data_IF_762468035519
#
_entry.id   IF_762468035519
#
_cell.length_a   1.000
_cell.length_b   1.000
_cell.length_c   1.000
_cell.angle_alpha   90.00
_cell.angle_beta   90.00
_cell.angle_gamma   90.00
#
_symmetry.space_group_name_H-M   'P 1'
#
loop_
_entity.id
_entity.type
_entity.pdbx_description
1 polymer ?
#
# COMPACT_ATOMS: atom_id res chain seq x y z
N UNK A 1 -8.96 -3.77 -56.08
CA UNK A 1 -8.47 -2.72 -54.71
C UNK A 1 -9.62 -2.95 -53.80
N UNK A 2 -9.57 -4.15 -52.58
CA UNK A 2 -10.79 -3.84 -51.84
C UNK A 2 -9.69 -2.49 -50.93
N UNK A 3 -11.05 -1.86 -50.53
CA UNK A 3 -10.74 -1.17 -49.37
C UNK A 3 -10.62 -1.52 -48.01
N UNK A 4 -9.32 -1.44 -47.37
CA UNK A 4 -9.27 -2.06 -46.24
C UNK A 4 -9.99 -1.27 -44.92
N UNK A 5 -10.76 -2.17 -44.85
CA UNK A 5 -12.02 -2.37 -43.79
C UNK A 5 -11.82 -1.42 -42.47
N UNK A 6 -12.98 -0.65 -41.97
CA UNK A 6 -12.00 0.70 -41.15
C UNK A 6 -12.23 -0.32 -39.64
N UNK A 7 -10.89 -0.77 -39.23
CA UNK A 7 -10.86 -1.65 -37.88
C UNK A 7 -11.54 -0.98 -37.02
N UNK A 8 -12.23 -1.46 -36.30
CA UNK A 8 -13.25 -0.72 -35.39
C UNK A 8 -12.82 -0.69 -33.87
N UNK A 9 -12.48 0.32 -33.79
CA UNK A 9 -12.33 0.86 -32.11
C UNK A 9 -12.04 -0.08 -31.14
N UNK A 10 -11.66 -0.44 -30.58
CA UNK A 10 -11.87 -1.37 -29.04
C UNK A 10 -13.19 -0.50 -28.14
N UNK A 11 -13.98 -1.94 -28.05
CA UNK A 11 -14.94 -1.34 -27.09
C UNK A 11 -14.31 -0.84 -25.54
N UNK A 12 -14.21 0.17 -24.58
CA UNK A 12 -13.37 0.72 -23.94
C UNK A 12 -13.65 -0.38 -23.02
N UNK A 13 -15.36 -0.99 -22.67
CA UNK A 13 -15.19 -2.43 -21.90
C UNK A 13 -14.33 -3.13 -21.83
N UNK A 14 -13.79 -3.47 -23.03
CA UNK A 14 -12.86 -4.70 -23.68
C UNK A 14 -10.93 -4.12 -23.44
N UNK A 15 -10.81 -3.37 -23.57
CA UNK A 15 -10.09 -2.40 -23.05
C UNK A 15 -9.63 -2.32 -21.43
N UNK A 16 -10.31 -2.32 -20.85
CA UNK A 16 -10.07 -2.45 -18.88
C UNK A 16 -10.53 -3.69 -18.71
N UNK A 17 -11.21 -4.55 -19.39
CA UNK A 17 -11.23 -5.72 -19.09
C UNK A 17 -9.76 -6.47 -19.17
N UNK A 18 -9.08 -6.66 -20.69
CA UNK A 18 -7.87 -6.71 -21.32
C UNK A 18 -6.87 -6.70 -20.20
N UNK A 19 -6.82 -4.88 -19.64
CA UNK A 19 -5.98 -4.41 -19.13
C UNK A 19 -5.50 -5.08 -17.20
N UNK A 20 -7.11 -5.10 -16.93
CA UNK A 20 -7.17 -5.62 -15.36
C UNK A 20 -6.83 -7.43 -15.41
N UNK A 21 -7.65 -7.81 -16.57
CA UNK A 21 -6.50 -9.34 -16.78
C UNK A 21 -5.01 -9.34 -16.54
N UNK A 22 -4.76 -8.75 -17.60
CA UNK A 22 -3.29 -8.43 -17.41
C UNK A 22 -2.38 -8.10 -16.06
N UNK A 23 -3.00 -6.94 -15.57
CA UNK A 23 -2.27 -6.58 -14.07
C UNK A 23 -2.68 -7.68 -13.25
N UNK A 24 -3.94 -8.05 -12.75
CA UNK A 24 -3.81 -9.25 -12.02
C UNK A 24 -2.78 -10.28 -12.18
N UNK A 25 -2.97 -10.70 -13.22
CA UNK A 25 -1.87 -11.78 -13.72
C UNK A 25 -0.19 -11.55 -13.07
N UNK A 26 -0.11 -10.24 -13.34
CA UNK A 26 1.16 -9.77 -13.54
C UNK A 26 1.20 -9.71 -11.87
N UNK A 27 -0.19 -9.38 -10.80
CA UNK A 27 -0.13 -9.15 -9.32
C UNK A 27 0.62 -10.53 -8.98
N UNK A 28 0.36 -11.75 -9.47
CA UNK A 28 -0.25 -13.11 -9.16
C UNK A 28 0.79 -13.77 -9.39
N UNK A 29 1.68 -13.61 -10.60
CA UNK A 29 2.79 -14.45 -11.10
C UNK A 29 4.53 -13.74 -10.56
N UNK A 30 4.26 -12.35 -9.76
CA UNK A 30 5.13 -11.83 -8.53
C UNK A 30 5.23 -12.54 -7.36
N UNK A 31 5.44 -13.95 -7.39
CA UNK A 31 4.99 -14.73 -6.32
C UNK A 31 6.03 -14.46 -4.88
N UNK A 32 7.15 -13.54 -5.48
CA UNK A 32 8.14 -13.34 -4.37
C UNK A 32 7.46 -11.86 -4.08
N UNK A 33 7.08 -10.85 -4.23
CA UNK A 33 6.76 -9.86 -3.57
C UNK A 33 5.27 -10.30 -2.64
N UNK A 34 4.45 -11.07 -3.45
CA UNK A 34 3.27 -11.53 -2.96
C UNK A 34 3.78 -12.24 -1.91
N UNK A 35 4.80 -13.41 -1.70
CA UNK A 35 5.47 -14.30 0.20
C UNK A 35 5.35 -12.98 0.71
N UNK A 36 6.25 -12.12 -0.06
CA UNK A 36 7.03 -11.38 1.45
C UNK A 36 6.11 -10.23 2.14
N UNK A 37 4.88 -9.86 1.13
CA UNK A 37 3.81 -9.25 1.50
C UNK A 37 2.89 -9.65 2.92
N UNK A 38 2.79 -11.15 2.52
CA UNK A 38 2.19 -12.20 3.40
C UNK A 38 2.76 -12.45 4.67
N UNK A 39 3.88 -12.94 4.51
CA UNK A 39 5.10 -13.86 5.09
C UNK A 39 5.08 -12.85 6.69
N UNK A 40 5.56 -11.55 5.94
CA UNK A 40 6.28 -10.20 7.32
C UNK A 40 5.14 -10.23 8.03
N UNK A 41 3.84 -9.52 7.66
CA UNK A 41 2.84 -9.46 8.56
C UNK A 41 2.69 -10.48 9.67
N UNK A 42 2.06 -11.70 8.66
CA UNK A 42 2.05 -13.16 9.80
C UNK A 42 2.78 -13.46 10.91
N UNK A 43 4.22 -12.89 9.89
CA UNK A 43 5.22 -13.76 10.97
C UNK A 43 5.30 -12.53 12.00
N UNK A 44 5.11 -11.00 12.10
CA UNK A 44 4.98 -10.13 13.23
C UNK A 44 3.86 -10.42 13.90
N UNK A 45 2.51 -10.97 13.73
CA UNK A 45 1.30 -11.68 14.74
C UNK A 45 2.06 -12.81 15.30
N UNK A 46 2.38 -13.63 14.40
CA UNK A 46 3.01 -14.93 15.25
C UNK A 46 3.86 -14.51 16.66
N UNK A 47 4.76 -13.47 16.40
CA UNK A 47 6.11 -13.06 17.12
C UNK A 47 4.85 -12.34 18.12
N UNK A 48 4.18 -11.79 18.00
CA UNK A 48 3.12 -11.16 18.98
C UNK A 48 2.65 -12.11 19.76
N UNK A 49 2.30 -13.03 19.63
CA UNK A 49 1.82 -14.00 20.52
C UNK A 49 2.74 -15.25 21.31
N UNK A 50 3.32 -15.18 22.01
CA UNK A 50 2.44 -15.45 23.43
C UNK A 50 2.48 -13.71 23.91
N UNK A 51 1.63 -13.88 24.60
CA UNK A 51 1.19 -12.55 25.70
C UNK A 51 1.60 -11.83 26.00
N UNK A 52 3.26 -12.20 26.84
CA UNK A 52 3.97 -11.79 27.00
C UNK A 52 4.65 -10.70 25.83
N UNK A 53 4.65 -10.72 24.90
CA UNK A 53 5.61 -10.23 23.52
C UNK A 53 4.48 -9.29 23.23
N UNK A 54 3.30 -9.54 22.81
CA UNK A 54 1.90 -8.84 22.89
C UNK A 54 2.03 -7.55 23.05
N UNK A 55 2.18 -7.87 24.72
CA UNK A 55 2.59 -6.54 25.81
C UNK A 55 3.93 -5.93 25.52
N UNK A 56 4.58 -6.12 25.43
CA UNK A 56 5.76 -5.77 25.22
C UNK A 56 5.67 -4.67 23.88
N UNK A 57 5.18 -5.14 23.11
CA UNK A 57 4.70 -4.22 21.59
C UNK A 57 3.44 -2.76 21.36
N UNK A 58 2.90 -3.11 22.85
CA UNK A 58 1.66 -2.13 23.29
C UNK A 58 0.58 -2.98 23.51
N UNK A 59 0.52 -4.43 23.13
CA UNK A 59 -1.19 -4.87 23.13
C UNK A 59 -1.34 -5.94 21.79
N UNK A 60 -2.29 -7.23 22.25
CA UNK A 60 -2.46 -7.65 20.48
C UNK A 60 -3.28 -6.62 19.54
N UNK A 61 -3.74 -5.87 19.50
CA UNK A 61 -4.42 -4.85 18.84
C UNK A 61 -3.06 -3.84 18.50
N UNK A 62 -2.48 -3.66 18.42
CA UNK A 62 -1.30 -2.64 18.23
C UNK A 62 -0.15 -3.49 17.13
N UNK A 63 -0.41 -5.22 18.18
CA UNK A 63 -0.01 -5.95 16.48
C UNK A 63 -0.44 -6.35 15.48
N UNK A 64 -1.72 -6.24 15.20
CA UNK A 64 -2.57 -6.09 14.15
C UNK A 64 -2.68 -5.01 13.13
N UNK A 65 -2.48 -3.85 14.00
CA UNK A 65 -2.31 -2.66 13.31
C UNK A 65 -0.61 -2.56 12.73
N UNK A 66 -0.12 -3.14 13.34
CA UNK A 66 1.57 -2.85 12.70
C UNK A 66 1.60 -3.63 11.46
N UNK A 67 1.19 -4.66 11.97
CA UNK A 67 1.11 -5.82 10.96
C UNK A 67 0.56 -5.77 9.32
N UNK A 68 -1.15 -4.68 9.59
CA UNK A 68 -1.81 -4.63 8.38
C UNK A 68 -1.06 -3.11 7.60
N UNK A 69 -0.46 -2.58 8.52
CA UNK A 69 0.56 -1.30 7.99
C UNK A 69 1.87 -1.92 7.36
N UNK A 70 2.30 -2.84 8.24
CA UNK A 70 3.45 -3.46 7.39
C UNK A 70 3.02 -4.15 5.70
N UNK A 71 1.94 -4.88 6.07
CA UNK A 71 1.84 -5.49 4.73
C UNK A 71 1.09 -4.45 3.87
N UNK A 72 0.07 -3.40 4.00
CA UNK A 72 -0.02 -2.31 3.05
C UNK A 72 1.27 -1.69 2.40
N UNK A 73 2.34 -1.21 3.41
CA UNK A 73 4.05 -0.37 3.14
C UNK A 73 4.33 -1.66 2.36
N UNK A 74 4.71 -2.74 2.71
CA UNK A 74 5.08 -3.57 1.89
C UNK A 74 4.47 -3.83 0.11
N UNK A 75 3.57 -4.09 0.19
CA UNK A 75 2.83 -4.07 -1.47
C UNK A 75 3.23 -3.08 -1.88
N UNK A 76 2.62 -1.99 -1.47
CA UNK A 76 3.06 -0.40 -2.10
C UNK A 76 4.07 0.29 -2.16
N UNK A 77 5.26 -0.08 -1.38
CA UNK A 77 6.53 0.52 -2.10
C UNK A 77 7.21 -0.69 -2.86
N UNK A 78 7.24 -1.69 -1.95
CA UNK A 78 8.71 -2.54 -2.75
C UNK A 78 7.14 -3.93 -3.88
N UNK A 79 6.31 -4.12 -3.93
CA UNK A 79 5.70 -4.33 -4.81
C UNK A 79 5.18 -3.52 -5.75
N UNK A 80 4.45 -2.42 -5.91
CA UNK A 80 4.05 -1.64 -6.57
C UNK A 80 4.95 -0.72 -7.40
N UNK A 81 5.53 -0.08 -6.30
CA UNK A 81 6.59 1.40 -6.74
C UNK A 81 8.08 0.35 -7.92
N UNK A 82 8.58 -0.82 -7.32
CA UNK A 82 9.63 -1.75 -7.88
C UNK A 82 8.96 -2.09 -9.27
N UNK A 83 7.67 -2.46 -9.72
CA UNK A 83 6.86 -3.20 -10.56
C UNK A 83 6.58 -2.37 -11.55
N UNK A 84 6.03 -1.20 -10.94
CA UNK A 84 6.20 0.10 -12.30
C UNK A 84 7.63 0.92 -12.59
N UNK A 85 8.65 0.66 -11.81
CA UNK A 85 10.05 1.04 -12.40
C UNK A 85 10.72 0.33 -12.95
N UNK A 86 10.64 -1.54 -13.44
CA UNK A 86 10.67 -2.63 -13.86
C UNK A 86 10.21 -1.95 -15.04
N UNK A 87 8.73 -1.79 -15.21
CA UNK A 87 8.27 -1.57 -16.34
C UNK A 87 8.81 -0.85 -17.41
N UNK A 88 9.16 0.55 -16.81
CA UNK A 88 9.83 1.71 -17.13
C UNK A 88 10.55 1.13 -17.75
N UNK A 89 11.33 0.75 -17.25
CA UNK A 89 12.68 0.07 -17.59
C UNK A 89 13.14 -0.70 -18.82
N UNK A 90 11.89 -1.25 -19.13
CA UNK A 90 11.85 -2.61 -19.88
C UNK A 90 11.13 -1.52 -21.31
N UNK A 91 10.73 -1.00 -21.08
CA UNK A 91 9.75 0.07 -22.05
C UNK A 91 8.49 -0.45 -22.05
N UNK A 92 7.87 -1.33 -21.32
CA UNK A 92 6.37 -1.68 -21.41
C UNK A 92 5.60 -0.59 -21.54
N UNK A 93 5.82 1.00 -21.09
CA UNK A 93 4.40 1.88 -21.14
C UNK A 93 5.08 2.79 -22.39
N UNK A 94 6.28 2.58 -23.25
CA UNK A 94 6.67 2.96 -24.57
C UNK A 94 5.74 2.05 -25.44
N UNK A 95 5.61 0.50 -25.37
CA UNK A 95 4.22 -0.21 -26.05
C UNK A 95 3.21 0.08 -25.72
N UNK A 96 2.78 0.68 -24.63
CA UNK A 96 1.59 0.50 -24.07
C UNK A 96 0.80 2.05 -24.88
N UNK A 97 1.41 3.29 -24.86
CA UNK A 97 1.38 4.23 -25.68
C UNK A 97 0.92 3.94 -27.16
N UNK A 98 1.58 3.09 -28.09
CA UNK A 98 1.31 3.07 -29.00
C UNK A 98 0.09 1.71 -29.46
N UNK A 99 -0.77 1.77 -27.86
CA UNK A 99 -1.89 1.17 -28.28
C UNK A 99 -3.23 2.01 -28.24
N UNK A 100 -4.14 1.35 -28.75
CA UNK A 100 -5.49 2.54 -29.00
C UNK A 100 -5.64 2.80 -27.11
N UNK A 101 -5.05 2.19 -26.11
CA UNK A 101 -5.80 2.31 -25.00
C UNK A 101 -5.79 3.72 -24.59
N UNK A 102 -6.24 4.14 -23.24
CA UNK A 102 -6.38 5.91 -23.29
C UNK A 102 -5.20 5.75 -21.42
N UNK A 103 -4.55 6.58 -21.33
CA UNK A 103 -3.58 6.21 -20.37
C UNK A 103 -4.35 6.25 -19.12
N UNK A 104 -5.18 6.67 -18.81
CA UNK A 104 -6.22 6.52 -17.73
C UNK A 104 -6.63 4.93 -17.50
N UNK A 105 -7.30 4.34 -18.34
CA UNK A 105 -7.45 3.16 -18.19
C UNK A 105 -6.67 2.42 -17.61
N UNK A 106 -5.12 2.49 -18.23
CA UNK A 106 -3.92 2.24 -17.82
C UNK A 106 -3.45 1.94 -16.06
N UNK A 107 -3.60 3.12 -16.14
CA UNK A 107 -3.25 3.69 -14.80
C UNK A 107 -4.61 2.90 -13.41
N UNK A 108 -5.84 3.48 -14.21
CA UNK A 108 -7.01 2.91 -13.08
C UNK A 108 -7.24 1.35 -13.35
N UNK A 109 -6.75 0.49 -14.26
CA UNK A 109 -6.34 -0.71 -13.76
C UNK A 109 -5.30 -1.32 -12.91
N UNK A 110 -4.18 -0.86 -12.95
CA UNK A 110 -3.01 -0.78 -12.29
C UNK A 110 -3.32 -0.29 -10.48
N UNK A 111 -4.20 0.51 -10.49
CA UNK A 111 -4.26 1.10 -9.19
C UNK A 111 -5.33 0.23 -8.84
N UNK A 112 -6.90 -0.11 -9.43
CA UNK A 112 -7.57 -1.32 -9.10
C UNK A 112 -6.88 -2.46 -8.95
N UNK A 113 -5.95 -3.02 -9.29
CA UNK A 113 -5.57 -4.79 -8.79
C UNK A 113 -4.55 -4.51 -7.60
N UNK A 114 -3.65 -2.90 -7.61
CA UNK A 114 -3.40 -2.82 -6.33
C UNK A 114 -4.33 -2.85 -4.95
N UNK A 115 -5.04 -2.22 -5.31
CA UNK A 115 -6.51 -1.95 -4.15
C UNK A 115 -6.66 -3.42 -3.50
N UNK A 116 -7.14 -4.26 -4.85
CA UNK A 116 -7.29 -5.70 -4.91
C UNK A 116 -6.13 -6.62 -3.70
N UNK A 117 -5.18 -6.32 -3.83
CA UNK A 117 -4.30 -6.84 -3.20
C UNK A 117 -4.04 -6.21 -1.79
N UNK A 118 -3.79 -5.17 -1.87
CA UNK A 118 -4.06 -3.97 -0.57
C UNK A 118 -5.33 -4.81 0.65
N UNK A 119 -6.72 -4.72 -0.32
CA UNK A 119 -7.86 -5.78 0.96
C UNK A 119 -7.45 -6.96 0.86
N UNK A 120 -7.07 -8.04 -0.30
CA UNK A 120 -6.65 -9.37 0.47
C UNK A 120 -5.25 -9.22 1.13
N UNK A 121 -4.52 -8.48 1.70
CA UNK A 121 -3.50 -8.30 2.27
C UNK A 121 -4.44 -7.96 4.03
N UNK A 122 -5.31 -7.15 3.87
CA UNK A 122 -5.74 -6.23 5.32
C UNK A 122 -6.86 -7.99 5.47
N UNK A 123 -7.76 -7.98 5.04
CA UNK A 123 -8.60 -9.81 5.51
C UNK A 123 -7.37 -10.57 5.53
N UNK A 124 -6.76 -10.72 5.21
CA UNK A 124 -5.87 -12.09 5.85
C UNK A 124 -5.46 -11.72 7.01
N UNK A 125 -4.63 -10.44 7.05
CA UNK A 125 -3.74 -9.89 8.59
C UNK A 125 -5.02 -9.71 9.67
N UNK A 126 -6.51 -9.36 9.25
CA UNK A 126 -7.68 -9.72 10.07
C UNK A 126 -8.02 -10.93 10.55
N UNK A 127 -8.10 -11.78 9.61
CA UNK A 127 -8.70 -12.79 9.75
C UNK A 127 -7.46 -13.92 11.04
N UNK A 128 -5.95 -14.10 10.37
CA UNK A 128 -5.17 -14.49 11.19
C UNK A 128 -5.07 -13.84 12.07
N UNK A 129 -4.74 -12.55 12.43
CA UNK A 129 -4.63 -11.76 13.60
C UNK A 129 -5.74 -12.09 14.30
N UNK A 130 -7.13 -12.05 14.10
CA UNK A 130 -8.52 -12.40 15.05
C UNK A 130 -8.24 -13.97 15.66
N UNK A 131 -7.32 -14.62 14.63
CA UNK A 131 -7.39 -16.25 15.12
C UNK A 131 -6.19 -16.04 15.99
N UNK A 132 -5.41 -15.63 16.00
CA UNK A 132 -4.19 -15.72 16.68
C UNK A 132 -4.16 -14.76 18.69
N UNK A 133 -4.82 -13.44 17.96
CA UNK A 133 -4.97 -12.90 19.46
C UNK A 133 -6.38 -12.78 20.07
N UNK A 134 -7.59 -13.67 19.56
CA UNK A 134 -8.72 -14.14 20.47
C UNK A 134 -9.44 -12.69 20.02
N UNK A 135 -9.14 -11.84 18.99
CA UNK A 135 -9.96 -10.56 19.38
C UNK A 135 -10.88 -10.46 18.01
N UNK A 136 -12.49 -10.82 18.61
CA UNK A 136 -13.65 -10.64 18.17
C UNK A 136 -13.89 -8.96 17.28
N UNK A 137 -14.21 -9.05 15.72
CA UNK A 137 -14.38 -8.13 15.38
C UNK A 137 -16.39 -8.30 14.79
N UNK A 138 -16.84 -6.83 15.13
CA UNK A 138 -17.98 -7.14 15.10
C UNK A 138 -17.85 -6.91 12.83
N UNK A 139 -19.31 -7.11 12.40
CA UNK A 139 -19.57 -6.99 11.12
C UNK A 139 -19.08 -5.92 10.66
N UNK A 140 -18.98 -4.52 10.86
CA UNK A 140 -18.88 -3.33 10.92
C UNK A 140 -17.73 -3.18 11.26
N UNK A 141 -17.09 -3.48 12.14
CA UNK A 141 -15.45 -2.87 12.38
C UNK A 141 -15.02 -4.10 11.34
N UNK A 142 -15.59 -4.78 10.67
CA UNK A 142 -14.46 -5.41 9.48
C UNK A 142 -14.93 -4.67 8.40
N UNK A 143 -15.87 -4.00 8.30
CA UNK A 143 -16.11 -3.42 6.95
C UNK A 143 -15.11 -2.17 7.37
N UNK A 144 -15.34 -1.54 8.30
CA UNK A 144 -14.55 -0.37 8.70
C UNK A 144 -13.20 -0.61 8.26
N UNK A 145 -12.42 -1.46 8.90
CA UNK A 145 -11.09 -1.63 8.45
C UNK A 145 -10.83 -2.11 7.38
N UNK A 146 -11.72 -3.11 6.34
CA UNK A 146 -11.58 -3.08 4.68
C UNK A 146 -11.28 -1.07 4.19
N UNK A 147 -11.99 -0.53 4.80
CA UNK A 147 -12.03 0.56 3.89
C UNK A 147 -11.10 1.55 3.96
N UNK A 148 -10.76 1.62 5.51
CA UNK A 148 -9.12 1.99 6.04
C UNK A 148 -8.34 1.24 5.78
N UNK A 149 -8.60 0.33 5.37
CA UNK A 149 -7.40 -0.30 4.74
C UNK A 149 -7.14 -0.08 3.00
N UNK A 150 -7.88 0.40 2.87
CA UNK A 150 -8.24 0.98 0.98
C UNK A 150 -7.52 2.77 1.12
N UNK A 151 -7.71 2.99 1.88
CA UNK A 151 -7.84 4.63 2.23
C UNK A 151 -6.27 4.64 2.42
N UNK A 152 -5.82 3.78 3.91
CA UNK A 152 -4.16 3.77 3.65
C UNK A 152 -3.40 3.13 2.76
N UNK A 153 -4.03 2.61 2.14
CA UNK A 153 -3.24 1.64 1.46
C UNK A 153 -2.96 3.10 0.22
N UNK A 154 -4.03 3.55 -0.47
CA UNK A 154 -3.60 4.82 -1.18
C UNK A 154 -2.74 5.81 -0.61
N UNK A 155 -2.36 5.82 0.82
CA UNK A 155 -0.81 6.63 0.98
C UNK A 155 0.43 6.29 0.96
N UNK A 156 0.52 4.74 0.81
CA UNK A 156 1.33 3.89 0.77
C UNK A 156 1.83 4.03 -0.91
N UNK A 157 0.42 4.29 -1.27
CA UNK A 157 0.51 4.05 -3.17
C UNK A 157 1.56 4.82 -3.54
N UNK A 158 0.65 6.54 -3.15
CA UNK A 158 1.18 7.59 -3.47
C UNK A 158 2.71 7.63 -3.03
N UNK A 159 3.41 7.76 -1.93
CA UNK A 159 4.58 7.57 -1.60
C UNK A 159 4.92 6.90 -2.83
N UNK A 160 4.92 5.46 -3.15
CA UNK A 160 5.22 4.22 -3.73
C UNK A 160 5.85 5.30 -5.39
N UNK A 161 4.51 5.74 -5.52
CA UNK A 161 4.40 6.15 -7.69
C UNK A 161 5.22 7.75 -7.00
N UNK A 162 5.65 8.51 -6.03
CA UNK A 162 6.62 9.70 -5.91
C UNK A 162 7.58 9.01 -5.98
N UNK A 163 8.33 7.89 -5.42
CA UNK A 163 9.47 7.19 -5.79
C UNK A 163 10.05 7.22 -6.96
N UNK A 164 8.70 6.30 -7.65
CA UNK A 164 9.07 6.22 -9.04
C UNK A 164 8.96 7.56 -9.62
N UNK A 165 8.56 8.31 -9.41
CA UNK A 165 9.11 9.68 -10.16
C UNK A 165 10.35 10.22 -9.78
N UNK A 166 10.62 10.48 -8.62
CA UNK A 166 11.92 10.56 -8.26
C UNK A 166 13.12 10.16 -8.80
N UNK A 167 13.07 8.76 -8.96
CA UNK A 167 14.26 7.87 -9.00
C UNK A 167 14.34 7.62 -10.85
N UNK A 168 15.77 7.54 -11.15
CA UNK A 168 15.70 7.36 -12.71
C UNK A 168 15.95 5.97 -12.94
N UNK A 169 16.23 4.98 -12.36
CA UNK A 169 16.29 3.49 -12.72
C UNK A 169 15.59 2.68 -11.44
N UNK A 170 15.13 1.31 -11.76
CA UNK A 170 15.03 0.91 -11.12
C UNK A 170 15.17 0.27 -10.07
N UNK A 171 16.68 0.46 -9.98
CA UNK A 171 17.58 -0.58 -8.57
C UNK A 171 17.60 1.20 -7.43
N UNK A 172 17.49 2.07 -7.99
CA UNK A 172 17.24 3.49 -7.24
C UNK A 172 15.90 3.18 -6.14
N UNK A 173 14.67 2.86 -7.02
CA UNK A 173 13.49 2.96 -6.60
C UNK A 173 13.75 1.63 -5.36
N UNK A 174 14.45 0.75 -5.95
CA UNK A 174 14.28 -0.41 -5.10
C UNK A 174 15.43 -0.39 -3.83
N UNK A 175 16.59 0.37 -3.88
CA UNK A 175 17.28 0.80 -2.78
C UNK A 175 16.56 1.75 -1.65
N UNK A 176 16.02 2.94 -2.36
CA UNK A 176 15.56 3.92 -1.75
C UNK A 176 13.71 3.55 -1.12
N UNK A 177 13.08 2.66 -1.98
CA UNK A 177 12.14 2.01 -1.23
C UNK A 177 12.14 1.00 0.00
N UNK A 178 13.18 0.38 -0.01
CA UNK A 178 13.72 -0.66 1.28
C UNK A 178 14.20 0.29 2.32
N UNK A 179 15.47 1.36 1.76
CA UNK A 179 15.52 2.20 2.89
C UNK A 179 13.88 2.78 3.91
N UNK A 180 13.02 3.36 3.02
CA UNK A 180 11.95 3.78 3.41
C UNK A 180 11.41 3.08 4.32
N UNK A 181 11.04 1.83 3.56
CA UNK A 181 10.07 0.90 4.65
C UNK A 181 11.01 0.34 5.91
N UNK A 182 12.42 0.46 5.93
CA UNK A 182 13.07 -0.01 7.00
C UNK A 182 12.87 1.15 8.16
N UNK A 183 13.07 2.14 7.54
CA UNK A 183 12.51 3.53 8.74
C UNK A 183 11.46 3.82 8.63
N UNK A 184 10.71 3.76 8.09
CA UNK A 184 9.68 3.98 8.88
C UNK A 184 8.40 2.53 9.80
N UNK A 185 9.36 1.26 9.17
CA UNK A 185 8.94 0.42 10.27
C UNK A 185 9.64 0.61 12.02
N UNK A 186 10.90 1.25 12.14
CA UNK A 186 11.68 0.98 13.05
C UNK A 186 11.00 2.70 13.38
N UNK A 187 10.49 3.84 12.60
CA UNK A 187 10.03 4.78 13.58
C UNK A 187 8.50 4.92 14.26
N UNK A 188 8.20 3.86 13.46
CA UNK A 188 6.71 2.92 14.32
C UNK A 188 7.06 2.33 15.24
N UNK A 189 7.80 1.23 15.35
CA UNK A 189 8.47 0.02 16.46
C UNK A 189 8.55 1.12 17.81
N UNK A 190 9.73 2.01 17.44
CA UNK A 190 10.47 2.74 18.22
C UNK A 190 9.74 3.80 19.25
N UNK A 191 8.64 4.62 18.14
CA UNK A 191 8.15 5.64 18.62
C UNK A 191 6.79 5.42 19.25
N UNK A 192 6.27 4.03 19.56
CA UNK A 192 5.60 3.62 20.21
C UNK A 192 5.70 3.27 21.65
N UNK A 193 6.71 3.21 21.86
CA UNK A 193 7.16 2.77 23.04
C UNK A 193 7.99 3.84 23.75
N UNK A 194 7.94 5.20 23.68
CA UNK A 194 8.76 5.95 24.09
C UNK A 194 9.64 6.60 23.76
N UNK A 195 10.63 5.25 23.28
CA UNK A 195 12.01 5.23 23.44
C UNK A 195 12.88 6.31 22.68
N UNK A 196 12.11 7.01 22.21
CA UNK A 196 12.58 8.11 20.99
C UNK A 196 12.10 9.57 21.91
N UNK A 197 11.71 9.35 23.17
CA UNK A 197 11.67 10.98 23.52
C UNK A 197 10.50 11.84 23.28
N UNK A 198 9.52 12.81 23.78
CA UNK A 198 8.70 13.32 23.66
C UNK A 198 9.00 14.00 22.04
N UNK A 199 9.82 14.20 21.56
CA UNK A 199 10.10 14.64 20.05
C UNK A 199 9.98 13.53 19.15
N UNK A 200 10.54 12.53 19.48
CA UNK A 200 10.88 11.72 18.57
C UNK A 200 9.32 11.05 18.37
N UNK A 201 8.95 10.81 19.67
CA UNK A 201 7.62 10.04 19.65
C UNK A 201 6.17 10.91 18.68
N UNK A 202 6.43 12.22 19.10
CA UNK A 202 5.74 13.51 17.82
C UNK A 202 6.23 12.80 16.28
N UNK A 203 7.38 12.61 15.69
CA UNK A 203 7.70 12.44 14.78
C UNK A 203 7.35 11.36 14.16
N UNK A 204 7.51 10.71 15.18
CA UNK A 204 6.46 9.38 14.70
C UNK A 204 5.37 9.18 14.63
N UNK A 205 4.10 9.35 15.31
CA UNK A 205 3.11 9.53 15.36
C UNK A 205 2.46 10.08 14.25
N UNK A 206 3.04 11.78 13.85
CA UNK A 206 2.77 12.34 12.46
C UNK A 206 3.64 11.40 11.06
N UNK A 207 4.40 10.44 11.50
CA UNK A 207 4.98 9.81 10.42
C UNK A 207 3.90 8.78 9.30
N UNK A 208 3.88 8.62 7.76
CA UNK A 208 2.38 7.86 7.16
C UNK A 208 2.40 6.67 7.85
N UNK A 209 2.97 5.98 8.34
CA UNK A 209 2.98 4.61 9.21
C UNK A 209 2.17 4.81 10.47
N UNK A 210 2.15 6.22 11.56
CA UNK A 210 1.85 6.48 12.71
C UNK A 210 0.89 6.78 12.51
N UNK A 211 0.51 7.80 11.42
CA UNK A 211 -0.77 8.22 11.27
C UNK A 211 -1.57 7.35 11.03
N UNK A 212 -1.17 6.42 10.22
CA UNK A 212 -1.89 4.69 9.50
C UNK A 212 -2.52 4.14 10.80
N UNK A 213 -1.33 3.81 11.41
CA UNK A 213 -1.70 2.94 12.70
C UNK A 213 -3.05 3.89 13.76
N UNK A 214 -2.63 4.73 13.77
CA UNK A 214 -3.72 5.67 14.63
C UNK A 214 -5.41 5.81 14.32
N UNK A 215 -5.15 5.78 12.62
CA UNK A 215 -6.44 4.97 12.07
C UNK A 215 -7.07 3.89 12.32
N UNK A 216 -6.31 3.40 12.24
CA UNK A 216 -6.86 1.61 12.93
C UNK A 216 -6.49 1.56 13.93
N UNK A 217 -6.34 2.40 14.95
CA UNK A 217 -6.71 2.32 16.60
C UNK A 217 -8.04 2.26 16.84
N UNK A 218 -8.60 3.69 16.41
CA UNK A 218 -9.20 4.39 16.12
C UNK A 218 -10.62 3.33 15.52
N UNK A 219 -10.58 2.51 14.80
CA UNK A 219 -11.45 1.50 13.92
C UNK A 219 -11.35 0.13 14.70
N UNK A 220 -10.23 -0.37 15.44
CA UNK A 220 -10.45 -1.02 16.30
C UNK A 220 -11.06 -1.15 17.58
N UNK A 221 -10.70 0.21 18.00
CA UNK A 221 -11.33 0.47 19.26
C UNK A 221 -12.21 1.60 19.23
N UNK A 222 -13.22 1.96 18.35
CA UNK A 222 -14.15 3.03 18.19
C UNK A 222 -14.64 3.84 19.64
N UNK A 223 -14.43 3.36 20.57
CA UNK A 223 -14.91 4.06 22.27
C UNK A 223 -13.83 5.12 22.16
N UNK A 224 -12.65 5.05 22.01
CA UNK A 224 -11.44 5.69 22.06
C UNK A 224 -11.17 6.99 20.98
N UNK A 225 -12.17 6.79 19.65
CA UNK A 225 -12.14 7.90 18.29
C UNK A 225 -12.24 9.11 19.20
N UNK A 226 -11.37 10.03 18.43
CA UNK A 226 -10.72 11.35 18.90
C UNK A 226 -10.96 12.21 18.21
N UNK A 227 -10.50 13.50 18.64
CA UNK A 227 -9.43 14.20 17.84
C UNK A 227 -8.36 14.10 16.92
N UNK A 228 -7.29 13.42 17.80
CA UNK A 228 -6.38 12.71 17.32
C UNK A 228 -6.73 11.85 15.92
N UNK A 229 -7.35 10.57 15.60
CA UNK A 229 -8.01 10.22 14.23
C UNK A 229 -8.39 10.65 13.77
N UNK A 230 -9.10 11.75 13.81
CA UNK A 230 -9.33 13.05 12.95
C UNK A 230 -8.28 13.70 11.95
N UNK A 231 -7.43 13.85 12.65
CA UNK A 231 -6.12 14.44 12.37
C UNK A 231 -5.44 13.67 11.18
N UNK A 232 -5.20 12.37 12.13
CA UNK A 232 -4.79 11.47 11.72
C UNK A 232 -5.26 11.28 9.94
N UNK A 233 -6.59 11.42 10.16
CA UNK A 233 -7.11 11.33 8.87
C UNK A 233 -7.00 12.43 7.85
N UNK A 234 -6.66 14.06 8.05
CA UNK A 234 -6.34 14.54 7.72
C UNK A 234 -5.38 14.35 6.83
N UNK A 235 -4.14 13.95 8.10
CA UNK A 235 -2.53 13.94 7.89
C UNK A 235 -2.58 12.69 6.28
N UNK A 236 -3.12 11.28 6.46
CA UNK A 236 -3.06 10.13 5.55
C UNK A 236 -4.21 11.20 4.05
N UNK A 237 -5.23 11.68 3.90
CA UNK A 237 -5.52 12.99 2.71
C UNK A 237 -4.38 14.03 2.36
N UNK A 238 -3.43 14.07 3.19
CA UNK A 238 -2.39 15.83 2.85
C UNK A 238 -1.59 14.65 1.86
N UNK A 239 -1.13 13.79 2.79
CA UNK A 239 0.07 12.62 1.78
C UNK A 239 -0.62 11.96 0.87
N UNK A 240 -1.19 11.43 0.49
CA UNK A 240 -2.02 11.17 -0.83
C UNK A 240 -1.87 12.43 -1.35
N UNK A 241 -2.41 13.54 -1.23
CA UNK A 241 -2.33 14.92 -2.38
C UNK A 241 -0.77 14.81 -2.72
N UNK A 242 -0.26 15.19 -1.61
CA UNK A 242 1.17 15.91 -1.93
C UNK A 242 2.03 14.91 -2.16
N UNK A 243 2.12 13.53 -1.88
CA UNK A 243 2.61 12.37 -3.03
C UNK A 243 2.46 11.70 -4.45
N UNK A 244 1.29 12.08 -4.67
CA UNK A 244 0.38 11.39 -5.79
C UNK A 244 0.68 13.07 -6.47
N UNK A 245 0.82 14.10 -6.43
CA UNK A 245 0.93 15.06 -6.89
C UNK A 245 2.64 15.33 -7.63
N UNK A 246 3.42 14.97 -6.23
CA UNK A 246 5.49 14.27 -6.74
C UNK A 246 5.06 13.13 -7.89
N UNK A 247 4.53 12.43 -7.17
CA UNK A 247 4.50 11.17 -8.62
C UNK A 247 4.22 11.48 -9.33
N UNK A 248 2.88 12.04 -10.04
CA UNK A 248 2.29 12.60 -11.27
C UNK A 248 2.96 13.37 -11.95
N UNK A 249 3.37 14.70 -11.44
CA UNK A 249 4.56 15.78 -12.23
C UNK A 249 5.51 15.16 -12.46
N UNK A 250 6.36 14.48 -11.83
CA UNK A 250 7.96 13.89 -12.25
C UNK A 250 7.68 13.01 -12.48
N UNK A 251 6.80 11.90 -13.61
CA UNK A 251 6.56 10.75 -14.06
C UNK A 251 6.94 10.78 -15.09
N UNK A 252 8.36 9.88 -15.62
CA UNK A 252 8.72 9.92 -17.08
C UNK A 252 8.12 8.75 -17.46
N UNK A 253 7.71 8.80 -18.61
CA UNK A 253 7.38 7.55 -19.33
C UNK A 253 8.65 6.91 -20.31
N UNK A 254 9.70 7.87 -19.99
CA UNK A 254 10.58 7.44 -20.59
C UNK A 254 11.70 6.40 -20.28
N UNK A 255 12.40 5.43 -20.40
CA UNK A 255 13.50 4.99 -20.00
C UNK A 255 15.04 5.70 -20.73
N UNK A 256 15.52 6.96 -19.92
CA UNK A 256 17.23 7.04 -20.26
C UNK A 256 17.91 6.41 -19.76
#
# INVERSE_FOLDING_TARGET
MDSPEPISEPSLRLVLRSLLRADFAVLLKNRRALLLSFVLPIFLLALGSPSRNALRLGGPLVVVELAIALGLLSTSILGYAMTVAGDRERGVFQRLRVTPAPTWAIMTSRLTAQAAGNALIAITVVIVGSLIHHISLSPVQSGLVLLVSLFTGAVFLSIGQALVGLMKSADSVNAAGRALTVGLILLAAFGQKGALGAKGESVARWSPVGAVMTLFAGVLSPSTWGARDAFSLIACGAYIIVFAAIGIRLFRWDAR
#
